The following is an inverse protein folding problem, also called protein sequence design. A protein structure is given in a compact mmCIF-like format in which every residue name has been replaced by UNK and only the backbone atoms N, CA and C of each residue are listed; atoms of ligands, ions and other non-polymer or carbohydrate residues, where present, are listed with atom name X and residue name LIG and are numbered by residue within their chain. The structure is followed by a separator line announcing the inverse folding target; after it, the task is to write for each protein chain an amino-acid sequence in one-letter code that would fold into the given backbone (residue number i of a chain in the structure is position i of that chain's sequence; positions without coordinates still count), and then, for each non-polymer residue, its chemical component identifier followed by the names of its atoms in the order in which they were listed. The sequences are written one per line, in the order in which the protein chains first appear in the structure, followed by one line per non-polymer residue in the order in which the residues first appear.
data_IF_923888325338
#
_entry.id   IF_923888325338
#
_cell.length_a   1.000
_cell.length_b   1.000
_cell.length_c   1.000
_cell.angle_alpha   90.00
_cell.angle_beta   90.00
_cell.angle_gamma   90.00
#
_symmetry.space_group_name_H-M   'P 1'
#
loop_
_entity.id
_entity.type
_entity.pdbx_description
1 polymer ?
#
# COMPACT_ATOMS: atom_id res chain seq x y z
N UNK A 1 12.05 8.17 -16.86
CA UNK A 1 12.62 7.28 -15.41
C UNK A 1 13.35 7.85 -14.41
N UNK A 2 12.70 7.88 -12.91
CA UNK A 2 13.55 8.07 -11.71
C UNK A 2 13.98 6.70 -11.31
N UNK A 3 15.48 6.70 -11.00
CA UNK A 3 15.90 4.98 -10.57
C UNK A 3 15.30 5.18 -9.11
N UNK A 4 15.36 4.00 -8.69
CA UNK A 4 15.14 3.37 -7.44
C UNK A 4 16.47 3.44 -6.72
N UNK A 5 16.54 3.05 -4.99
CA UNK A 5 17.54 2.55 -4.22
C UNK A 5 18.59 1.06 -4.84
N UNK A 6 17.52 -0.11 -5.82
CA UNK A 6 18.06 -1.14 -6.15
C UNK A 6 18.74 -1.27 -7.37
N UNK A 7 18.23 0.32 -8.63
CA UNK A 7 19.01 0.44 -9.13
C UNK A 7 20.34 1.06 -9.52
N UNK A 8 20.20 2.09 -8.39
CA UNK A 8 21.68 2.37 -7.73
C UNK A 8 22.79 1.43 -7.06
N UNK A 9 22.06 0.45 -6.62
CA UNK A 9 22.99 -0.97 -5.88
C UNK A 9 23.67 -1.34 -6.83
N UNK A 10 22.27 -1.77 -8.43
CA UNK A 10 22.94 -2.83 -9.37
C UNK A 10 24.26 -1.73 -10.23
N UNK A 11 23.94 -0.54 -10.10
CA UNK A 11 25.30 0.52 -10.58
C UNK A 11 26.56 0.19 -9.90
N UNK A 12 26.28 0.09 -8.64
CA UNK A 12 27.23 0.66 -7.50
C UNK A 12 27.89 -1.12 -7.83
N UNK A 13 27.29 -2.07 -7.55
CA UNK A 13 27.94 -3.23 -7.85
C UNK A 13 28.59 -3.58 -9.09
N UNK A 14 28.31 -3.06 -10.33
CA UNK A 14 28.22 -3.08 -11.56
C UNK A 14 27.70 -4.32 -12.09
N UNK A 15 26.67 -4.64 -11.70
CA UNK A 15 25.57 -5.79 -11.83
C UNK A 15 25.56 -6.95 -11.12
N UNK A 16 26.56 -6.88 -10.32
CA UNK A 16 26.88 -8.38 -9.40
C UNK A 16 25.70 -8.22 -7.82
N UNK A 17 25.27 -7.40 -7.58
CA UNK A 17 24.69 -7.39 -6.61
C UNK A 17 23.54 -7.93 -7.21
N UNK A 18 23.02 -9.03 -5.90
CA UNK A 18 21.21 -10.00 -6.77
C UNK A 18 20.38 -9.36 -5.62
N UNK A 19 19.13 -8.63 -6.69
CA UNK A 19 18.24 -7.75 -6.47
C UNK A 19 16.87 -8.48 -6.00
N UNK A 20 16.25 -8.57 -5.29
CA UNK A 20 14.67 -9.36 -5.47
C UNK A 20 13.90 -8.62 -4.68
N UNK A 21 12.44 -8.69 -5.45
CA UNK A 21 11.53 -8.14 -4.09
C UNK A 21 10.29 -9.25 -4.19
N UNK A 22 10.05 -9.37 -3.71
CA UNK A 22 8.82 -10.52 -3.42
C UNK A 22 7.49 -10.12 -2.53
N UNK A 23 6.38 -10.13 -2.78
CA UNK A 23 5.19 -9.93 -2.24
C UNK A 23 3.99 -10.69 -2.39
N UNK A 24 2.76 -10.90 -2.12
CA UNK A 24 1.37 -11.27 -2.81
C UNK A 24 0.58 -9.93 -3.30
N UNK A 25 1.32 -8.75 -3.23
CA UNK A 25 0.77 -7.67 -4.36
C UNK A 25 1.97 -7.38 -5.47
N UNK A 26 1.42 -7.61 -6.43
CA UNK A 26 2.79 -7.20 -7.69
C UNK A 26 3.48 -6.01 -7.82
N UNK A 27 2.40 -4.44 -7.29
CA UNK A 27 2.83 -3.53 -6.80
C UNK A 27 3.95 -3.21 -5.82
N UNK A 28 3.89 -4.06 -4.94
CA UNK A 28 5.01 -4.35 -3.46
C UNK A 28 6.37 -4.89 -3.93
N UNK A 29 6.12 -6.08 -4.76
CA UNK A 29 7.46 -6.13 -5.54
C UNK A 29 8.24 -5.63 -6.36
N UNK A 30 7.55 -5.51 -7.38
CA UNK A 30 8.05 -4.63 -8.29
C UNK A 30 8.32 -2.87 -8.25
N UNK A 31 7.95 -2.15 -7.76
CA UNK A 31 8.20 -1.03 -6.87
C UNK A 31 9.73 -1.13 -5.90
N UNK A 32 10.27 -2.40 -5.49
CA UNK A 32 11.03 -1.98 -4.56
C UNK A 32 12.23 -3.13 -5.26
N UNK A 33 12.02 -3.88 -6.43
CA UNK A 33 13.00 -3.98 -6.94
C UNK A 33 13.40 -3.59 -8.11
N UNK A 34 12.66 -2.51 -8.53
CA UNK A 34 13.47 -1.44 -9.28
C UNK A 34 13.49 -2.12 -10.80
N UNK A 35 14.25 -1.20 -11.71
CA UNK A 35 14.46 -1.55 -13.10
C UNK A 35 15.76 -2.81 -13.42
N UNK A 36 16.54 -2.75 -12.34
CA UNK A 36 17.28 -3.73 -12.70
C UNK A 36 17.38 -5.51 -11.72
N UNK A 37 16.62 -5.10 -10.70
CA UNK A 37 16.31 -6.38 -9.90
C UNK A 37 15.14 -7.42 -10.59
N UNK A 38 15.27 -8.14 -9.74
CA UNK A 38 13.50 -9.02 -10.12
C UNK A 38 12.69 -8.98 -9.46
N UNK A 39 11.22 -9.67 -9.61
CA UNK A 39 10.15 -9.53 -8.88
C UNK A 39 9.13 -10.63 -8.65
N UNK A 40 8.96 -10.82 -7.79
CA UNK A 40 7.70 -11.96 -7.33
C UNK A 40 6.78 -11.82 -6.55
N UNK A 41 5.52 -12.02 -7.40
CA UNK A 41 4.25 -11.84 -6.64
C UNK A 41 3.34 -13.10 -6.91
N UNK A 42 2.06 -13.35 -5.59
CA UNK A 42 1.40 -14.60 -5.83
C UNK A 42 -0.04 -14.40 -6.63
N UNK A 43 0.08 -14.94 -7.41
CA UNK A 43 -1.51 -14.83 -8.47
C UNK A 43 -2.21 -15.85 -8.16
N UNK A 44 -3.22 -14.60 -7.68
CA UNK A 44 -4.71 -14.92 -7.59
C UNK A 44 -4.95 -16.25 -8.30
N UNK A 45 -5.15 -15.84 -9.82
CA UNK A 45 -5.62 -16.90 -10.61
C UNK A 45 -4.70 -18.38 -10.59
N UNK A 46 -3.63 -18.57 -10.58
CA UNK A 46 -2.85 -19.39 -10.15
C UNK A 46 -2.60 -20.20 -8.86
N UNK A 47 -2.57 -19.34 -7.77
CA UNK A 47 -2.27 -20.15 -6.82
C UNK A 47 -0.78 -20.10 -6.67
N UNK A 48 -0.30 -19.63 -7.54
CA UNK A 48 1.22 -19.90 -7.62
C UNK A 48 2.30 -18.35 -7.32
N UNK A 49 3.76 -18.07 -6.96
CA UNK A 49 4.27 -16.87 -7.95
C UNK A 49 4.67 -17.09 -8.96
N UNK A 50 4.32 -16.01 -9.57
CA UNK A 50 4.45 -15.48 -10.60
C UNK A 50 5.91 -13.95 -10.56
N UNK A 51 6.05 -14.05 -12.29
CA UNK A 51 6.60 -12.55 -12.34
C UNK A 51 6.44 -12.48 -13.30
N UNK A 52 7.16 -11.64 -14.48
CA UNK A 52 6.76 -11.08 -15.89
C UNK A 52 7.98 -11.18 -16.79
N UNK A 53 7.88 -11.40 -17.99
CA UNK A 53 8.97 -11.41 -19.00
C UNK A 53 9.32 -10.25 -18.80
N UNK A 54 9.42 -8.98 -18.45
CA UNK A 54 10.07 -7.92 -18.11
C UNK A 54 11.28 -8.34 -17.67
N UNK A 55 11.25 -9.52 -16.44
CA UNK A 55 12.09 -10.02 -15.60
C UNK A 55 12.93 -11.16 -15.92
N UNK A 56 11.91 -12.33 -16.77
CA UNK A 56 12.06 -13.49 -17.02
C UNK A 56 11.50 -14.38 -18.29
N UNK A 57 12.52 -14.42 -19.22
CA UNK A 57 12.02 -15.64 -20.10
C UNK A 57 11.36 -16.42 -20.33
N UNK A 58 12.31 -17.52 -19.29
CA UNK A 58 11.66 -18.12 -18.47
C UNK A 58 12.54 -18.31 -16.93
N UNK A 59 11.68 -18.89 -16.30
CA UNK A 59 11.64 -18.61 -14.44
C UNK A 59 12.85 -19.92 -14.40
N UNK A 60 13.38 -19.47 -13.16
CA UNK A 60 14.67 -20.70 -12.37
C UNK A 60 14.01 -21.64 -12.28
N UNK A 61 14.56 -22.59 -12.21
CA UNK A 61 13.81 -24.31 -12.14
C UNK A 61 13.56 -24.63 -10.86
N UNK A 62 14.10 -23.68 -9.90
CA UNK A 62 13.53 -23.56 -8.22
C UNK A 62 12.42 -23.13 -8.10
N UNK A 63 12.13 -21.80 -9.05
CA UNK A 63 10.40 -21.35 -8.82
C UNK A 63 9.38 -22.34 -9.68
N UNK A 64 10.00 -22.94 -10.58
CA UNK A 64 9.08 -23.55 -11.48
C UNK A 64 8.85 -25.02 -10.42
N UNK A 65 9.77 -25.96 -9.76
CA UNK A 65 9.87 -26.34 -8.78
C UNK A 65 9.02 -26.17 -7.25
N UNK A 66 8.97 -25.66 -6.92
CA UNK A 66 8.33 -24.27 -6.09
C UNK A 66 7.03 -24.53 -6.39
N UNK A 67 6.67 -23.93 -7.41
CA UNK A 67 5.21 -23.93 -7.81
C UNK A 67 4.46 -25.39 -8.42
N UNK A 68 5.47 -26.40 -8.90
CA UNK A 68 4.96 -27.85 -9.10
C UNK A 68 4.24 -28.22 -7.64
N UNK A 69 5.01 -28.12 -6.38
CA UNK A 69 4.39 -28.60 -5.08
C UNK A 69 3.48 -27.87 -4.87
N UNK A 70 2.85 -27.53 -5.80
CA UNK A 70 1.24 -27.03 -5.03
C UNK A 70 1.06 -26.49 -3.60
N UNK A 71 2.14 -25.51 -3.19
CA UNK A 71 2.42 -25.27 -1.91
C UNK A 71 1.20 -25.07 -1.33
N UNK A 72 0.28 -24.06 -1.86
CA UNK A 72 -0.96 -23.44 -0.94
C UNK A 72 -1.60 -24.17 -0.59
N UNK A 73 -2.07 -25.24 -1.63
CA UNK A 73 -3.43 -25.83 -2.27
C UNK A 73 -2.96 -27.09 -0.99
N UNK A 74 -1.72 -27.72 -0.48
CA UNK A 74 -1.56 -28.91 0.47
C UNK A 74 -1.82 -28.19 1.56
N UNK A 75 -1.56 -26.56 1.72
CA UNK A 75 -1.15 -26.16 3.41
C UNK A 75 -2.50 -25.80 3.80
N UNK A 76 -3.54 -25.35 2.79
CA UNK A 76 -4.47 -24.55 3.31
C UNK A 76 -5.94 -24.82 2.81
N UNK A 77 -5.67 -25.81 1.86
CA UNK A 77 -6.96 -26.40 1.08
C UNK A 77 -7.70 -26.86 2.07
N UNK A 78 -9.07 -26.57 2.16
CA UNK A 78 -10.37 -27.58 3.20
C UNK A 78 -10.03 -27.24 4.46
N UNK A 79 -9.17 -25.91 5.14
CA UNK A 79 -8.60 -25.27 6.00
C UNK A 79 -9.44 -24.15 6.40
N UNK A 80 -9.39 -23.81 7.68
CA UNK A 80 -9.75 -22.18 8.19
C UNK A 80 -8.56 -21.75 8.84
N UNK A 81 -8.52 -20.54 8.69
CA UNK A 81 -8.24 -19.36 9.47
C UNK A 81 -8.71 -19.44 10.85
N UNK A 82 -8.33 -20.01 12.25
CA UNK A 82 -8.86 -19.92 13.40
C UNK A 82 -8.08 -18.79 14.20
N UNK A 83 -8.45 -18.64 15.04
CA UNK A 83 -7.97 -17.58 15.97
C UNK A 83 -6.79 -18.00 17.01
N UNK A 84 -5.41 -17.35 17.22
CA UNK A 84 -4.01 -18.19 17.19
C UNK A 84 -4.04 -18.17 18.87
N UNK A 85 -4.91 -17.73 19.61
CA UNK A 85 -5.13 -17.69 21.26
C UNK A 85 -6.69 -17.70 21.28
N UNK A 86 -6.93 -17.68 22.39
CA UNK A 86 -8.03 -17.96 23.11
C UNK A 86 -8.94 -16.50 22.89
N UNK A 87 -10.08 -16.22 22.74
CA UNK A 87 -10.71 -14.86 22.46
C UNK A 87 -10.68 -13.72 23.30
N UNK A 88 -10.95 -14.64 24.55
CA UNK A 88 -10.81 -13.69 25.58
C UNK A 88 -9.82 -13.09 26.45
N UNK A 89 -8.63 -13.13 25.44
CA UNK A 89 -7.32 -12.68 25.73
C UNK A 89 -7.22 -11.23 24.28
N UNK A 90 -7.88 -11.05 23.26
CA UNK A 90 -7.37 -10.45 22.44
C UNK A 90 -8.56 -8.79 22.44
N UNK A 91 -7.95 -7.70 22.44
CA UNK A 91 -8.59 -6.30 23.08
C UNK A 91 -9.77 -6.41 22.45
N UNK A 92 -10.18 -6.57 21.22
CA UNK A 92 -11.09 -6.59 20.30
C UNK A 92 -11.69 -8.54 19.79
N UNK A 93 -11.96 -9.07 20.98
CA UNK A 93 -12.47 -10.37 21.53
C UNK A 93 -13.80 -10.10 20.99
N UNK A 94 -14.53 -9.26 21.88
CA UNK A 94 -15.99 -9.20 21.70
C UNK A 94 -16.49 -8.30 19.73
N UNK A 95 -15.61 -8.23 19.35
CA UNK A 95 -15.83 -7.42 17.89
C UNK A 95 -16.06 -7.94 16.82
N UNK A 96 -15.82 -9.81 16.97
CA UNK A 96 -15.84 -10.36 15.78
C UNK A 96 -17.11 -10.21 14.82
N UNK A 97 -18.01 -9.45 14.62
CA UNK A 97 -19.40 -9.30 13.76
C UNK A 97 -19.82 -8.12 13.65
N UNK A 98 -18.77 -7.16 13.00
CA UNK A 98 -19.50 -5.59 12.78
C UNK A 98 -20.05 -5.37 11.71
N UNK A 99 -21.46 -4.47 11.40
CA UNK A 99 -21.70 -4.46 10.25
C UNK A 99 -21.24 -3.81 8.78
N UNK A 100 -20.13 -3.03 9.48
CA UNK A 100 -19.50 -2.48 8.08
C UNK A 100 -18.24 -3.58 7.66
N UNK A 101 -17.70 -4.40 8.40
CA UNK A 101 -16.88 -5.58 7.83
C UNK A 101 -17.77 -6.33 6.58
N UNK A 102 -16.71 -6.94 5.83
CA UNK A 102 -17.34 -7.27 4.69
C UNK A 102 -17.14 -9.09 4.75
N UNK A 103 -18.81 -9.33 4.42
CA UNK A 103 -18.78 -10.60 4.33
C UNK A 103 -19.01 -11.34 3.32
N UNK A 104 -17.77 -11.40 2.90
CA UNK A 104 -17.67 -12.27 1.89
C UNK A 104 -17.99 -13.98 1.74
N UNK A 105 -18.71 -14.08 0.61
CA UNK A 105 -19.38 -15.37 0.25
C UNK A 105 -18.65 -16.76 0.46
N UNK A 106 -18.82 -18.02 1.46
CA UNK A 106 -17.77 -18.64 1.80
C UNK A 106 -16.51 -18.43 2.78
N UNK A 107 -16.10 -17.27 3.42
CA UNK A 107 -15.02 -16.61 3.67
C UNK A 107 -16.11 -16.13 4.99
N UNK A 108 -16.69 -15.58 4.95
CA UNK A 108 -17.43 -14.89 5.81
C UNK A 108 -16.59 -13.98 6.63
N UNK A 109 -17.58 -12.79 7.57
CA UNK A 109 -16.84 -11.78 8.39
C UNK A 109 -16.82 -12.63 9.93
N UNK A 110 -16.94 -13.70 10.18
CA UNK A 110 -16.84 -14.05 11.54
C UNK A 110 -15.56 -15.11 11.16
N UNK A 111 -14.98 -15.15 12.60
CA UNK A 111 -13.85 -16.53 12.93
C UNK A 111 -15.35 -17.47 13.35
N UNK A 112 -14.73 -19.13 12.44
CA UNK A 112 -13.74 -19.26 11.83
C UNK A 112 -13.66 -18.85 10.54
N UNK A 113 -12.64 -18.47 9.46
CA UNK A 113 -12.75 -17.65 8.30
C UNK A 113 -12.46 -19.52 7.22
N UNK A 114 -13.07 -19.91 6.27
CA UNK A 114 -12.78 -20.98 5.31
C UNK A 114 -12.26 -20.66 4.54
N UNK A 115 -10.77 -21.04 4.23
CA UNK A 115 -10.00 -20.69 2.85
C UNK A 115 -10.82 -22.12 1.54
N UNK A 116 -11.49 -22.89 1.96
CA UNK A 116 -12.59 -23.42 1.06
C UNK A 116 -11.64 -24.26 0.73
N UNK A 117 -12.07 -25.64 -0.53
CA UNK A 117 -11.38 -26.09 -1.18
C UNK A 117 -10.22 -25.66 -2.36
N UNK A 118 -8.63 -26.39 -2.60
CA UNK A 118 -7.71 -25.97 -3.19
C UNK A 118 -8.07 -25.41 -4.56
N UNK A 119 -9.09 -26.12 -5.64
CA UNK A 119 -9.73 -25.97 -6.55
C UNK A 119 -10.98 -24.72 -6.76
N UNK A 120 -11.77 -24.66 -4.86
CA UNK A 120 -12.35 -23.69 -5.06
C UNK A 120 -12.15 -22.48 -5.69
N UNK A 121 -13.76 -21.99 -6.03
CA UNK A 121 -13.75 -20.05 -6.58
C UNK A 121 -13.14 -19.19 -5.44
N UNK A 122 -12.34 -18.58 -4.91
CA UNK A 122 -11.97 -17.37 -3.97
C UNK A 122 -10.38 -17.97 -3.57
N UNK A 123 -10.49 -19.45 -3.54
CA UNK A 123 -9.24 -20.11 -2.75
C UNK A 123 -8.03 -19.08 -2.70
N UNK A 124 -7.20 -19.04 -3.63
CA UNK A 124 -6.19 -18.28 -3.41
C UNK A 124 -6.43 -16.74 -2.84
N UNK A 125 -7.73 -16.28 -3.14
CA UNK A 125 -8.09 -14.69 -2.93
C UNK A 125 -8.05 -14.73 -1.27
N UNK A 126 -8.99 -15.74 -0.97
CA UNK A 126 -8.97 -15.50 0.35
C UNK A 126 -7.57 -16.15 1.24
N UNK A 127 -6.63 -16.81 0.85
CA UNK A 127 -4.68 -16.62 1.38
C UNK A 127 -4.77 -15.78 1.44
N UNK A 128 -5.27 -14.50 0.32
CA UNK A 128 -4.22 -13.26 0.33
C UNK A 128 -5.25 -11.92 1.29
N UNK A 129 -6.16 -12.41 1.90
CA UNK A 129 -6.91 -11.80 2.86
C UNK A 129 -7.06 -12.25 4.09
N UNK A 130 -5.82 -13.41 4.70
CA UNK A 130 -5.37 -13.74 5.86
C UNK A 130 -4.26 -14.28 6.47
N UNK A 131 -3.64 -14.40 7.06
CA UNK A 131 -2.02 -14.70 7.38
C UNK A 131 -1.33 -15.53 6.19
N UNK A 132 -2.43 -16.65 5.68
CA UNK A 132 -1.63 -17.34 4.78
C UNK A 132 -1.19 -16.82 3.43
N UNK A 133 -1.41 -15.91 3.29
CA UNK A 133 -0.65 -14.44 2.02
C UNK A 133 0.70 -13.95 2.73
N UNK A 134 0.53 -13.78 3.77
CA UNK A 134 2.06 -13.46 4.28
C UNK A 134 3.38 -14.63 5.17
N UNK A 135 2.95 -15.99 5.65
CA UNK A 135 3.52 -17.05 5.53
C UNK A 135 3.83 -17.62 4.14
N UNK A 136 3.15 -17.58 3.14
CA UNK A 136 3.47 -17.92 1.26
C UNK A 136 4.29 -17.20 1.51
N UNK A 137 4.32 -15.74 1.45
CA UNK A 137 5.43 -15.05 1.39
C UNK A 137 6.64 -14.72 2.01
N UNK A 138 6.73 -15.64 2.76
CA UNK A 138 7.93 -15.87 4.06
C UNK A 138 8.62 -17.19 3.48
N UNK A 139 7.72 -18.20 3.31
CA UNK A 139 8.14 -19.34 2.47
C UNK A 139 8.68 -19.11 1.56
N UNK A 140 8.48 -18.36 0.27
CA UNK A 140 8.61 -18.47 -1.54
C UNK A 140 10.24 -17.42 -0.92
N UNK A 141 10.46 -16.45 0.08
CA UNK A 141 11.32 -15.73 0.04
C UNK A 141 12.15 -16.37 0.97
N UNK A 142 11.89 -17.59 1.31
CA UNK A 142 13.32 -18.14 1.96
C UNK A 142 14.17 -19.23 1.34
N UNK A 143 12.57 -20.15 0.36
CA UNK A 143 13.45 -20.39 -0.64
C UNK A 143 14.47 -19.66 -1.79
N UNK A 144 13.91 -18.42 -1.44
CA UNK A 144 14.89 -17.59 -2.94
C UNK A 144 15.74 -17.26 -2.47
N UNK A 145 15.75 -16.80 -1.20
CA UNK A 145 17.66 -16.58 -0.33
C UNK A 145 18.77 -17.84 -0.71
N UNK A 146 17.99 -18.74 -0.39
CA UNK A 146 18.67 -20.45 -0.21
C UNK A 146 18.98 -20.58 -1.95
N UNK A 147 17.96 -20.79 -2.93
CA UNK A 147 18.54 -21.16 -4.25
C UNK A 147 19.22 -19.60 -5.19
N UNK A 148 19.41 -18.66 -4.71
CA UNK A 148 19.98 -17.43 -5.13
C UNK A 148 20.90 -17.44 -4.38
N UNK A 149 21.57 -17.76 -3.28
CA UNK A 149 22.40 -17.77 -2.53
C UNK A 149 22.68 -16.33 -2.10
N UNK A 150 21.43 -15.60 -1.57
CA UNK A 150 21.47 -13.89 -0.79
C UNK A 150 22.97 -14.07 0.08
N UNK A 151 23.42 -12.86 0.04
CA UNK A 151 24.65 -12.66 1.70
C UNK A 151 25.57 -13.88 1.33
N UNK A 152 25.87 -14.66 0.47
CA UNK A 152 27.09 -15.85 0.30
C UNK A 152 27.97 -15.24 -0.12
N UNK A 153 28.17 -13.79 -0.84
CA UNK A 153 29.57 -13.60 -0.87
C UNK A 153 29.70 -12.06 -0.43
N UNK A 154 30.95 -11.33 -0.60
CA UNK A 154 30.79 -9.94 -0.05
C UNK A 154 30.41 -8.58 -1.28
N UNK A 155 29.70 -8.97 -2.08
CA UNK A 155 28.71 -7.87 -2.34
C UNK A 155 27.62 -8.05 -1.87
N UNK A 156 27.38 -6.87 -1.64
CA UNK A 156 25.98 -5.93 -1.46
C UNK A 156 24.25 -6.87 -1.71
N UNK A 157 23.93 -7.56 -1.37
CA UNK A 157 22.82 -8.17 -2.19
C UNK A 157 21.82 -7.07 -1.56
N UNK A 158 20.35 -7.31 -2.08
CA UNK A 158 19.24 -6.75 -1.30
C UNK A 158 17.72 -7.61 -1.90
N UNK A 159 17.00 -7.79 -1.00
CA UNK A 159 15.66 -8.84 -1.20
C UNK A 159 14.77 -7.29 0.02
N UNK A 160 13.79 -7.08 -0.81
CA UNK A 160 12.68 -6.72 -0.21
C UNK A 160 11.50 -7.69 -0.05
N UNK A 161 11.07 -7.73 1.78
CA UNK A 161 9.50 -8.87 1.11
C UNK A 161 8.23 -7.66 2.13
N UNK A 162 7.21 -8.02 1.09
CA UNK A 162 6.24 -6.66 1.52
C UNK A 162 5.44 -8.17 2.00
N UNK A 163 5.10 -8.15 3.21
CA UNK A 163 4.09 -8.72 3.63
C UNK A 163 2.72 -7.73 4.13
N UNK A 164 1.60 -8.10 2.38
CA UNK A 164 0.57 -7.29 2.39
C UNK A 164 -0.97 -7.55 2.54
N UNK A 165 -0.66 -8.85 3.25
CA UNK A 165 -2.39 -9.01 3.98
C UNK A 165 -2.71 -8.43 5.02
N UNK A 166 -1.24 -7.47 5.62
CA UNK A 166 -2.17 -6.55 6.34
C UNK A 166 -3.20 -5.54 5.89
N UNK A 167 -2.69 -5.26 5.07
CA UNK A 167 -3.79 -4.09 4.21
C UNK A 167 -4.53 -4.40 3.74
N UNK A 168 -5.50 -6.01 2.95
CA UNK A 168 -5.81 -6.28 2.73
C UNK A 168 -6.80 -7.04 3.65
N UNK A 169 -6.80 -6.94 4.82
CA UNK A 169 -7.38 -7.39 6.13
C UNK A 169 -7.98 -6.07 6.81
N UNK A 170 -7.23 -5.14 6.87
CA UNK A 170 -7.40 -3.62 6.96
C UNK A 170 -8.55 -3.06 5.95
N UNK A 171 -8.54 -3.35 5.03
CA UNK A 171 -9.72 -3.04 3.98
C UNK A 171 -10.54 -3.92 4.48
N UNK A 172 -10.97 -5.05 4.48
CA UNK A 172 -12.33 -6.08 5.02
C UNK A 172 -13.01 -5.60 5.94
N UNK A 173 -11.80 -5.46 7.35
CA UNK A 173 -12.39 -6.14 8.53
C UNK A 173 -12.16 -4.37 9.75
N UNK A 174 -11.32 -3.53 9.11
CA UNK A 174 -10.92 -2.65 9.70
C UNK A 174 -9.85 -2.39 10.65
N UNK A 175 -8.85 -1.41 11.04
CA UNK A 175 -8.09 -1.97 12.02
C UNK A 175 -7.72 -2.42 13.10
N UNK A 176 -9.45 -1.98 13.60
CA UNK A 176 -9.19 -2.46 15.19
C UNK A 176 -10.36 -3.90 14.84
N UNK A 177 -10.44 -4.44 14.53
CA UNK A 177 -11.16 -5.83 14.20
C UNK A 177 -10.41 -6.74 14.83
N UNK A 178 -11.12 -8.15 15.45
CA UNK A 178 -10.48 -9.17 16.01
C UNK A 178 -9.24 -10.23 14.65
N UNK A 179 -9.78 -9.85 13.71
CA UNK A 179 -8.86 -10.12 12.52
C UNK A 179 -7.79 -9.58 12.19
N UNK A 180 -7.85 -8.05 11.89
CA UNK A 180 -6.56 -7.78 12.38
C UNK A 180 -5.61 -7.80 13.49
N UNK A 181 -6.17 -7.62 14.69
CA UNK A 181 -5.46 -8.29 15.71
C UNK A 181 -4.65 -9.32 15.73
N UNK A 182 -5.56 -10.63 15.25
CA UNK A 182 -4.85 -12.19 15.33
C UNK A 182 -3.77 -11.96 14.16
N UNK A 183 -4.30 -10.97 12.96
CA UNK A 183 -3.28 -10.83 11.97
C UNK A 183 -1.59 -10.35 12.45
N UNK A 184 -2.06 -9.14 13.23
CA UNK A 184 -0.60 -8.66 13.76
C UNK A 184 0.17 -9.93 14.73
N UNK A 185 -0.36 -10.35 15.42
CA UNK A 185 0.45 -11.57 16.08
C UNK A 185 0.63 -12.32 15.37
N UNK A 186 0.20 -12.57 14.26
CA UNK A 186 0.63 -13.88 12.99
C UNK A 186 2.16 -13.37 12.80
N UNK A 187 1.53 -12.11 12.33
CA UNK A 187 2.81 -11.29 11.54
C UNK A 187 3.99 -10.74 12.38
N UNK A 188 4.19 -10.89 13.65
CA UNK A 188 5.20 -10.70 14.49
C UNK A 188 5.94 -12.32 14.81
N UNK A 189 5.25 -13.43 14.69
CA UNK A 189 5.63 -14.62 14.09
C UNK A 189 6.62 -14.89 13.07
N UNK A 190 5.89 -14.22 12.27
CA UNK A 190 6.21 -14.08 10.31
C UNK A 190 7.59 -13.76 10.76
N UNK A 191 7.62 -12.37 10.76
CA UNK A 191 8.35 -11.77 11.14
C UNK A 191 10.17 -12.38 11.98
N UNK A 192 9.54 -12.89 13.07
CA UNK A 192 10.43 -13.66 13.94
C UNK A 192 11.29 -14.72 13.21
N UNK A 193 10.48 -15.48 12.81
CA UNK A 193 11.12 -16.78 11.67
C UNK A 193 11.66 -16.41 10.22
N UNK A 194 11.74 -14.94 10.17
CA UNK A 194 12.25 -14.58 8.73
C UNK A 194 13.55 -14.16 9.69
N UNK A 195 13.71 -13.33 10.61
CA UNK A 195 14.80 -13.01 11.17
C UNK A 195 16.01 -14.19 11.69
N UNK A 196 15.22 -14.87 12.33
CA UNK A 196 16.00 -16.31 12.54
C UNK A 196 16.27 -17.15 11.26
N UNK A 197 15.44 -17.00 10.33
CA UNK A 197 16.14 -17.77 9.07
C UNK A 197 17.60 -17.05 8.82
N UNK A 198 17.61 -15.57 8.48
CA UNK A 198 18.45 -14.50 8.10
C UNK A 198 19.54 -15.00 8.68
N UNK A 199 19.95 -14.95 10.29
CA UNK A 199 20.39 -15.31 10.97
C UNK A 199 21.54 -16.40 10.78
N UNK A 200 20.28 -17.49 10.92
CA UNK A 200 21.18 -18.99 10.36
C UNK A 200 21.83 -18.91 8.94
N UNK A 201 21.44 -18.10 8.39
CA UNK A 201 22.03 -18.29 6.92
C UNK A 201 23.09 -17.14 6.25
N UNK A 202 22.56 -15.82 6.98
CA UNK A 202 23.74 -14.59 6.25
C UNK A 202 24.50 -14.03 7.68
N UNK A 203 23.73 -14.16 8.91
CA UNK A 203 23.49 -13.63 10.43
C UNK A 203 23.61 -11.85 9.92
N UNK A 204 22.96 -11.56 11.35
CA UNK A 204 22.00 -10.39 11.26
C UNK A 204 23.47 -9.25 11.59
N UNK A 205 24.72 -9.34 11.92
CA UNK A 205 25.79 -8.40 12.35
C UNK A 205 26.30 -8.31 10.53
N UNK A 206 25.73 -9.27 9.40
CA UNK A 206 26.10 -9.51 8.21
C UNK A 206 24.99 -8.65 7.52
N UNK A 207 23.65 -8.25 7.75
CA UNK A 207 22.38 -7.98 7.45
C UNK A 207 22.50 -6.34 8.26
N UNK A 208 22.07 -5.47 7.05
CA UNK A 208 21.08 -4.30 7.30
C UNK A 208 19.42 -4.49 7.58
N UNK A 209 18.60 -4.58 8.29
CA UNK A 209 17.44 -4.27 8.04
C UNK A 209 16.40 -2.80 8.23
N UNK A 210 15.50 -2.68 7.47
CA UNK A 210 14.96 -1.99 7.12
C UNK A 210 13.58 -2.51 7.56
N UNK A 211 12.58 -2.20 8.86
CA UNK A 211 11.06 -2.28 8.58
C UNK A 211 10.46 -1.21 8.59
N UNK A 212 9.12 -0.65 7.77
CA UNK A 212 8.48 0.29 7.56
C UNK A 212 7.18 -0.11 7.05
N UNK A 213 6.46 0.52 6.98
CA UNK A 213 4.67 0.57 5.78
C UNK A 213 4.59 1.36 4.70
N UNK A 214 4.29 1.11 3.94
CA UNK A 214 4.01 2.58 2.99
C UNK A 214 2.85 3.16 2.65
N UNK A 215 2.06 2.90 3.92
CA UNK A 215 0.91 4.01 4.56
C UNK A 215 0.69 3.22 5.94
N UNK A 216 -0.19 3.99 6.86
CA UNK A 216 -0.76 3.10 7.85
C UNK A 216 -2.78 3.48 7.15
N UNK A 217 -3.38 3.28 8.25
CA UNK A 217 -5.03 3.39 8.16
C UNK A 217 -6.03 3.35 8.59
N UNK A 218 -7.30 4.38 8.50
CA UNK A 218 -8.23 4.53 9.13
C UNK A 218 -9.15 3.76 9.99
N UNK A 219 -9.82 4.12 10.90
CA UNK A 219 -10.76 3.47 11.70
C UNK A 219 -12.22 3.41 10.27
N UNK A 220 -12.87 2.27 10.41
CA UNK A 220 -14.08 2.00 9.75
C UNK A 220 -14.96 3.54 10.58
N UNK A 221 -15.48 4.31 9.47
CA UNK A 221 -16.78 5.26 9.92
C UNK A 221 -17.69 5.41 10.93
N UNK A 222 -18.69 3.91 10.86
CA UNK A 222 -19.41 3.82 11.60
C UNK A 222 -18.69 2.98 13.35
N UNK A 223 -17.62 2.61 13.02
CA UNK A 223 -16.72 2.28 14.21
C UNK A 223 -16.17 4.10 14.72
N UNK A 224 -15.82 4.83 14.53
CA UNK A 224 -15.45 6.06 14.85
C UNK A 224 -16.99 7.11 15.60
N UNK A 225 -18.05 6.83 14.65
CA UNK A 225 -19.16 7.08 15.13
C UNK A 225 -19.64 6.84 16.78
N UNK A 226 -19.46 5.73 16.70
CA UNK A 226 -20.10 5.03 18.26
C UNK A 226 -19.09 5.85 19.53
N UNK A 227 -17.57 6.31 18.77
CA UNK A 227 -16.69 7.26 19.88
C UNK A 227 -17.41 8.77 19.97
N UNK A 228 -18.25 9.34 19.25
CA UNK A 228 -18.52 10.61 18.79
C UNK A 228 -17.62 11.52 17.81
N UNK A 229 -16.93 10.90 17.39
CA UNK A 229 -16.42 11.37 15.91
C UNK A 229 -17.49 11.69 15.09
N UNK A 230 -16.97 12.92 14.18
CA UNK A 230 -17.81 13.26 12.79
C UNK A 230 -17.25 12.23 11.60
N UNK A 231 -17.67 11.37 10.99
CA UNK A 231 -17.18 10.34 10.29
C UNK A 231 -18.44 10.00 8.75
N UNK A 232 -17.79 9.58 7.83
CA UNK A 232 -19.09 8.87 6.87
C UNK A 232 -18.48 8.10 5.53
N UNK A 233 -18.94 7.12 5.02
CA UNK A 233 -18.53 7.15 4.22
C UNK A 233 -19.92 8.35 2.59
N UNK A 234 -18.20 8.72 2.08
CA UNK A 234 -18.82 9.59 0.80
C UNK A 234 -19.05 8.80 -0.14
N UNK A 235 -20.28 9.18 -1.09
CA UNK A 235 -20.62 8.86 -2.07
C UNK A 235 -20.33 9.93 -3.57
N UNK A 236 -19.80 9.99 -4.07
CA UNK A 236 -19.00 10.71 -5.41
C UNK A 236 -20.10 10.65 -6.13
N UNK A 237 -20.75 9.54 -6.68
CA UNK A 237 -22.13 9.63 -7.48
C UNK A 237 -22.99 10.38 -7.52
N UNK A 238 -23.06 10.80 -6.11
CA UNK A 238 -24.35 11.81 -5.81
C UNK A 238 -23.96 12.97 -5.99
N UNK A 239 -22.93 13.57 -6.23
CA UNK A 239 -22.26 14.85 -6.55
C UNK A 239 -22.91 15.74 -7.89
N UNK A 240 -23.08 15.14 -9.03
CA UNK A 240 -23.69 15.90 -9.76
C UNK A 240 -24.89 15.94 -10.07
N UNK A 241 -25.80 15.22 -8.80
CA UNK A 241 -27.46 15.48 -8.93
C UNK A 241 -27.96 16.36 -7.94
N UNK A 242 -27.07 17.40 -7.46
CA UNK A 242 -26.84 18.27 -6.54
C UNK A 242 -27.37 19.26 -6.72
N UNK A 243 -27.77 20.42 -6.38
CA UNK A 243 -28.68 21.69 -6.56
C UNK A 243 -27.42 22.77 -6.86
N UNK A 244 -26.32 22.58 -6.23
CA UNK A 244 -25.21 23.68 -6.47
C UNK A 244 -24.30 22.71 -7.67
N UNK A 245 -24.45 21.82 -8.51
CA UNK A 245 -23.91 21.27 -9.55
C UNK A 245 -24.89 21.43 -10.62
N UNK A 246 -25.82 21.53 -10.34
CA UNK A 246 -26.85 21.89 -11.36
C UNK A 246 -26.98 23.58 -11.61
N UNK A 247 -27.09 24.07 -10.59
CA UNK A 247 -26.66 25.59 -11.12
C UNK A 247 -25.67 25.72 -11.63
N UNK A 248 -24.46 25.10 -11.28
CA UNK A 248 -23.23 25.34 -11.99
C UNK A 248 -23.00 24.90 -13.55
N UNK A 249 -23.81 24.08 -13.86
CA UNK A 249 -23.79 23.26 -15.19
C UNK A 249 -24.93 24.64 -15.89
N UNK A 250 -26.67 24.75 -15.48
CA UNK A 250 -27.01 25.83 -15.81
C UNK A 250 -25.97 27.33 -16.28
N UNK A 251 -25.20 27.80 -15.40
CA UNK A 251 -24.23 29.42 -15.75
C UNK A 251 -23.18 28.62 -16.65
N UNK A 252 -22.64 27.84 -16.90
CA UNK A 252 -21.66 27.34 -18.02
C UNK A 252 -22.43 26.59 -19.35
N UNK A 253 -23.59 26.57 -19.45
CA UNK A 253 -24.71 26.00 -20.23
C UNK A 253 -23.93 24.58 -21.06
N UNK A 254 -23.78 24.10 -19.69
CA UNK A 254 -23.56 22.43 -19.89
C UNK A 254 -24.99 21.71 -19.59
N UNK A 255 -24.99 21.05 -20.45
CA UNK A 255 -26.62 19.91 -20.83
C UNK A 255 -26.15 18.48 -20.46
N UNK A 256 -25.16 17.66 -20.19
CA UNK A 256 -24.61 16.73 -20.34
C UNK A 256 -23.41 16.70 -18.76
N UNK A 257 -22.92 15.31 -18.40
CA UNK A 257 -22.56 14.85 -17.39
C UNK A 257 -20.63 15.78 -17.26
N UNK A 258 -20.60 16.39 -16.59
CA UNK A 258 -19.30 17.25 -16.29
C UNK A 258 -18.30 16.47 -15.65
N UNK A 259 -18.66 15.91 -14.47
CA UNK A 259 -17.29 14.77 -13.71
C UNK A 259 -17.63 13.55 -14.82
N UNK A 260 -16.70 13.39 -15.49
CA UNK A 260 -16.24 11.53 -16.15
C UNK A 260 -16.28 10.57 -15.74
N UNK A 261 -15.27 10.82 -14.31
CA UNK A 261 -14.84 9.81 -13.46
C UNK A 261 -14.11 10.78 -12.24
N UNK A 262 -14.44 9.90 -11.17
CA UNK A 262 -13.81 10.16 -9.91
C UNK A 262 -12.75 8.94 -9.81
N UNK A 263 -11.53 9.46 -9.69
CA UNK A 263 -10.60 8.14 -9.21
C UNK A 263 -9.63 8.73 -8.15
N UNK A 264 -9.58 8.50 -7.10
CA UNK A 264 -9.47 9.00 -5.42
C UNK A 264 -8.07 9.00 -5.47
N UNK A 265 -7.28 10.52 -5.43
CA UNK A 265 -7.97 11.71 -5.20
C UNK A 265 -8.16 12.17 -5.95
N UNK A 266 -8.66 12.29 -7.26
CA UNK A 266 -9.03 12.82 -8.15
C UNK A 266 -10.31 12.88 -9.36
N UNK A 267 -10.58 14.08 -9.15
CA UNK A 267 -11.66 14.29 -10.03
C UNK A 267 -11.28 14.10 -11.50
N UNK A 268 -11.74 13.47 -12.56
CA UNK A 268 -11.75 13.68 -13.98
C UNK A 268 -13.08 14.48 -14.95
N UNK A 269 -12.42 15.82 -15.23
CA UNK A 269 -13.89 16.58 -16.06
C UNK A 269 -13.87 16.25 -17.38
N UNK A 270 -15.26 16.23 -18.06
CA UNK A 270 -15.73 16.22 -19.69
C UNK A 270 -15.08 17.27 -20.61
N UNK A 271 -13.18 17.20 -20.48
CA UNK A 271 -12.63 18.24 -20.94
C UNK A 271 -13.14 18.57 -22.62
N UNK A 272 -13.45 17.27 -23.27
CA UNK A 272 -14.03 17.28 -24.59
C UNK A 272 -15.51 18.30 -24.46
N UNK A 273 -16.15 18.29 -23.77
CA UNK A 273 -17.58 18.79 -23.47
C UNK A 273 -16.91 20.57 -23.35
N UNK A 274 -16.01 20.68 -22.27
CA UNK A 274 -15.40 22.18 -22.03
C UNK A 274 -14.94 22.54 -23.08
N UNK A 275 -13.89 21.87 -23.85
CA UNK A 275 -13.42 22.44 -24.97
C UNK A 275 -14.67 22.61 -26.46
N UNK A 276 -15.60 21.64 -26.74
CA UNK A 276 -16.40 22.06 -27.98
C UNK A 276 -17.38 23.39 -27.25
N UNK A 277 -18.14 23.75 -26.65
CA UNK A 277 -18.28 24.85 -25.86
C UNK A 277 -17.45 26.22 -25.39
N UNK A 278 -15.99 25.64 -25.97
CA UNK A 278 -15.35 27.49 -26.10
C UNK A 278 -14.88 27.74 -24.66
N UNK A 279 -15.31 26.63 -23.55
CA UNK A 279 -14.80 27.06 -21.82
C UNK A 279 -13.74 27.49 -21.58
N UNK A 280 -13.40 28.06 -20.21
CA UNK A 280 -11.87 27.83 -19.63
C UNK A 280 -11.78 26.66 -18.83
N UNK A 281 -10.86 25.77 -19.13
CA UNK A 281 -10.55 24.34 -18.26
C UNK A 281 -10.12 24.96 -16.79
N UNK A 282 -9.66 25.99 -16.88
CA UNK A 282 -9.45 26.39 -15.45
C UNK A 282 -10.45 27.05 -14.70
N UNK A 283 -11.04 27.59 -15.51
CA UNK A 283 -12.39 28.32 -14.68
C UNK A 283 -13.65 27.42 -14.16
N UNK A 284 -13.57 26.05 -15.07
CA UNK A 284 -14.61 25.29 -14.56
C UNK A 284 -13.68 24.36 -13.48
N UNK A 285 -12.32 23.63 -13.98
CA UNK A 285 -12.16 23.23 -12.34
C UNK A 285 -12.22 24.18 -11.24
N UNK A 286 -11.89 25.28 -11.44
CA UNK A 286 -11.62 25.99 -9.75
C UNK A 286 -13.29 26.46 -9.55
N UNK A 287 -14.29 26.21 -10.06
CA UNK A 287 -15.93 26.16 -10.11
C UNK A 287 -16.40 24.79 -9.79
N UNK A 288 -15.77 24.08 -9.86
CA UNK A 288 -16.25 22.18 -9.58
C UNK A 288 -15.75 22.31 -8.40
N UNK A 289 -14.13 22.70 -8.11
CA UNK A 289 -13.69 23.03 -6.50
C UNK A 289 -14.81 23.53 -5.69
N UNK A 290 -14.51 24.82 -5.83
CA UNK A 290 -15.99 25.59 -5.34
C UNK A 290 -17.29 25.21 -4.66
N UNK A 291 -18.13 24.05 -5.76
CA UNK A 291 -18.83 23.25 -5.30
C UNK A 291 -18.50 21.86 -4.20
N UNK A 292 -17.28 21.31 -4.99
CA UNK A 292 -17.22 20.26 -3.90
C UNK A 292 -17.03 20.51 -2.67
N UNK A 293 -16.06 21.62 -2.39
CA UNK A 293 -15.83 21.89 -0.92
C UNK A 293 -16.86 22.51 0.08
N UNK A 294 -18.73 22.07 -0.20
CA UNK A 294 -19.45 22.54 0.01
C UNK A 294 -20.29 20.82 0.51
N UNK A 295 -19.32 19.99 -0.24
CA UNK A 295 -20.26 18.77 0.18
C UNK A 295 -19.52 18.13 2.00
N UNK A 296 -20.85 17.34 2.66
CA UNK A 296 -19.99 17.03 3.91
C UNK A 296 -19.13 15.85 3.77
N UNK A 297 -17.83 15.87 4.43
CA UNK A 297 -17.19 14.56 4.56
C UNK A 297 -15.61 15.22 3.42
N UNK A 298 -15.84 16.22 2.78
CA UNK A 298 -14.95 16.82 2.23
C UNK A 298 -14.08 18.41 3.13
N UNK A 299 -13.16 18.17 2.97
CA UNK A 299 -11.61 19.21 3.99
C UNK A 299 -11.39 20.00 2.80
N UNK A 300 -10.89 19.12 1.67
CA UNK A 300 -10.30 20.44 0.45
C UNK A 300 -10.70 19.80 -1.18
N UNK A 301 -11.06 20.64 -2.01
CA UNK A 301 -11.23 20.66 -3.33
C UNK A 301 -10.28 21.74 -3.60
N UNK A 302 -9.35 21.12 -4.73
CA UNK A 302 -8.38 22.39 -5.39
C UNK A 302 -8.35 22.12 -7.11
N UNK A 303 -8.22 22.66 -7.52
CA UNK A 303 -7.86 22.64 -9.23
C UNK A 303 -6.42 22.46 -9.46
N UNK A 304 -6.34 21.27 -10.29
CA UNK A 304 -5.05 21.52 -11.05
C UNK A 304 -4.44 22.62 -11.49
N UNK A 305 -5.12 23.24 -12.35
CA UNK A 305 -4.70 24.74 -12.65
C UNK A 305 -3.90 25.67 -12.04
N UNK A 306 -4.88 25.52 -10.35
CA UNK A 306 -4.14 26.12 -9.21
C UNK A 306 -3.04 25.74 -8.66
N UNK A 307 -3.17 24.04 -8.70
CA UNK A 307 -1.66 23.96 -8.13
C UNK A 307 -0.47 23.43 -8.88
N UNK A 308 -0.50 23.84 -10.32
CA UNK A 308 0.06 23.89 -11.60
C UNK A 308 0.69 25.21 -11.59
N UNK A 309 -0.07 26.58 -11.00
CA UNK A 309 0.29 27.99 -10.73
C UNK A 309 1.26 28.34 -10.07
N UNK A 310 1.16 27.79 -8.81
CA UNK A 310 1.38 27.46 -7.73
C UNK A 310 1.00 29.06 -6.80
N UNK A 311 -0.13 29.68 -7.19
CA UNK A 311 -0.28 30.55 -6.43
C UNK A 311 -1.62 29.95 -5.28
N UNK A 312 -1.34 29.35 -4.41
CA UNK A 312 -1.84 28.89 -3.68
C UNK A 312 -1.36 28.83 -1.90
N UNK A 313 -1.90 29.12 -0.65
CA UNK A 313 -1.45 29.18 0.50
C UNK A 313 -0.44 28.09 0.61
N UNK A 314 0.71 28.86 1.58
CA UNK A 314 1.86 27.88 1.70
C UNK A 314 1.38 26.79 3.24
N UNK A 315 0.28 26.21 3.58
CA UNK A 315 -0.01 25.40 4.33
C UNK A 315 0.20 24.14 4.55
N UNK A 316 0.90 22.82 5.77
CA UNK A 316 0.99 21.82 5.64
C UNK A 316 -0.03 20.62 4.65
N UNK A 317 -1.30 20.66 4.60
CA UNK A 317 -2.22 20.27 3.98
C UNK A 317 -2.00 20.26 2.68
N UNK A 318 -2.17 21.14 1.92
CA UNK A 318 -1.79 22.14 0.74
C UNK A 318 -0.22 21.44 0.21
N UNK A 319 0.94 21.00 0.66
CA UNK A 319 1.92 21.02 0.89
C UNK A 319 1.92 19.38 0.53
N UNK A 320 0.97 18.60 1.49
CA UNK A 320 0.43 17.14 0.89
C UNK A 320 0.31 16.61 -0.51
N UNK A 321 -0.76 17.62 -0.66
CA UNK A 321 -1.58 17.45 -1.87
C UNK A 321 -0.66 18.08 -3.09
N UNK A 322 0.84 18.87 -3.22
CA UNK A 322 1.26 19.53 -4.64
C UNK A 322 2.36 17.99 -4.50
N UNK A 323 2.79 17.43 -2.94
CA UNK A 323 3.58 16.18 -3.29
C UNK A 323 2.94 15.44 -4.08
N UNK A 324 2.12 14.66 -3.81
CA UNK A 324 1.17 13.93 -4.74
C UNK A 324 0.61 14.52 -5.85
N UNK A 325 0.25 15.92 -6.57
CA UNK A 325 0.26 16.30 -7.67
C UNK A 325 1.07 15.70 -8.96
N UNK A 326 0.84 15.79 -9.69
CA UNK A 326 1.64 15.41 -11.03
C UNK A 326 0.99 16.18 -12.55
N UNK A 327 1.30 17.35 -13.22
CA UNK A 327 0.37 17.87 -13.71
C UNK A 327 0.30 17.38 -15.42
N UNK A 328 1.17 16.34 -15.64
CA UNK A 328 0.93 14.97 -16.56
C UNK A 328 0.02 14.01 -16.22
N UNK A 329 -0.16 13.80 -15.12
CA UNK A 329 -0.61 12.47 -14.94
C UNK A 329 -2.42 12.69 -14.12
N UNK A 330 -2.14 13.70 -12.89
CA UNK A 330 -3.15 13.97 -11.71
C UNK A 330 -4.57 14.49 -12.95
N UNK A 331 -5.85 14.60 -12.27
CA UNK A 331 -7.30 14.84 -12.99
C UNK A 331 -7.26 16.41 -12.72
N UNK A 332 -8.50 16.41 -13.20
CA UNK A 332 -8.30 18.45 -13.10
C UNK A 332 -9.24 18.93 -11.47
N UNK A 333 -9.40 18.33 -10.65
CA UNK A 333 -9.39 18.76 -9.84
C UNK A 333 -9.75 17.57 -8.32
N UNK A 334 -8.39 18.30 -7.12
CA UNK A 334 -7.96 17.37 -6.41
C UNK A 334 -9.14 17.49 -5.09
N UNK A 335 -9.49 16.36 -4.64
CA UNK A 335 -9.83 16.23 -3.80
C UNK A 335 -9.64 15.80 -2.29
N UNK A 336 -9.79 16.20 -1.00
CA UNK A 336 -9.17 15.41 0.11
C UNK A 336 -10.44 15.48 0.75
N UNK A 337 -10.64 14.23 1.40
CA UNK A 337 -11.84 13.83 2.27
C UNK A 337 -11.34 14.91 3.70
N UNK A 338 -12.70 14.82 4.65
CA UNK A 338 -12.22 14.73 6.01
C UNK A 338 -12.00 13.81 6.93
N UNK A 339 -10.89 14.12 8.05
CA UNK A 339 -10.76 13.04 8.93
C UNK A 339 -12.11 12.08 9.11
N UNK A 340 -11.27 10.37 8.91
CA UNK A 340 -12.54 9.36 8.98
C UNK A 340 -13.68 9.52 7.51
N UNK A 341 -13.61 10.46 7.09
CA UNK A 341 -14.54 10.52 5.80
C UNK A 341 -13.44 9.86 4.57
N UNK A 342 -14.26 8.81 3.61
CA UNK A 342 -13.62 8.29 2.51
C UNK A 342 -15.04 7.67 1.77
N UNK A 343 -14.56 7.22 0.73
CA UNK A 343 -15.57 6.15 -0.29
C UNK A 343 -15.64 4.71 0.09
N UNK A 344 -16.32 3.89 0.35
CA UNK A 344 -16.42 2.91 0.08
C UNK A 344 -16.39 1.52 -0.56
N UNK A 345 -15.44 1.98 -1.55
CA UNK A 345 -14.92 1.69 -2.69
C UNK A 345 -13.50 1.08 -2.66
N UNK A 346 -12.90 0.30 -2.90
CA UNK A 346 -11.66 0.07 -3.47
C UNK A 346 -11.24 -0.71 -4.69
N UNK A 347 -10.77 -0.58 -5.50
CA UNK A 347 -10.85 -1.32 -6.57
C UNK A 347 -11.76 -1.79 -7.59
N UNK A 348 -12.81 -1.40 -7.50
CA UNK A 348 -14.23 -1.45 -7.53
C UNK A 348 -15.51 -2.88 -6.84
N UNK A 349 -14.83 -2.95 -5.37
CA UNK A 349 -15.37 -3.69 -4.52
C UNK A 349 -15.48 -2.87 -3.26
N UNK A 350 -16.47 -2.80 -2.45
CA UNK A 350 -16.95 -2.30 -1.14
C UNK A 350 -15.71 -3.01 -0.21
N UNK A 351 -15.61 -1.84 0.54
CA UNK A 351 -14.81 -2.05 1.90
C UNK A 351 -15.04 -1.27 2.79
N UNK A 352 -14.65 -2.14 4.03
CA UNK A 352 -15.05 -1.50 5.34
C UNK A 352 -13.86 0.15 5.56
N UNK A 353 -12.82 0.15 5.23
CA UNK A 353 -12.15 1.19 5.39
C UNK A 353 -11.30 1.04 3.77
N UNK A 354 -10.71 2.50 3.68
CA UNK A 354 -9.83 2.73 2.43
C UNK A 354 -8.83 3.36 2.83
N UNK A 355 -7.90 3.91 2.54
CA UNK A 355 -6.65 4.86 2.81
C UNK A 355 -6.39 5.44 1.51
N UNK A 356 -5.23 6.93 1.74
CA UNK A 356 -4.36 7.29 0.60
C UNK A 356 -5.10 8.98 1.01
N UNK A 357 -5.11 9.12 2.40
CA UNK A 357 -5.72 10.58 2.79
C UNK A 357 -4.40 11.29 3.12
N UNK A 358 -3.92 12.56 3.30
CA UNK A 358 -3.14 13.78 4.04
C UNK A 358 -2.97 13.28 5.72
N UNK A 359 -4.09 13.04 6.02
CA UNK A 359 -4.16 12.43 7.40
C UNK A 359 -3.53 11.74 7.96
N UNK A 360 -3.13 12.13 9.39
CA UNK A 360 -2.17 11.35 10.36
C UNK A 360 -1.82 9.96 10.50
N UNK A 361 -3.36 9.17 10.41
CA UNK A 361 -3.22 7.92 10.12
C UNK A 361 -3.07 6.98 9.45
N UNK A 362 -2.90 7.50 7.94
CA UNK A 362 -2.41 7.19 7.12
C UNK A 362 -0.95 7.50 6.58
N UNK A 363 -0.18 8.62 7.64
CA UNK A 363 0.77 9.00 7.06
C UNK A 363 1.64 8.98 7.89
N UNK A 364 1.30 8.50 9.32
CA UNK A 364 2.17 7.93 10.08
C UNK A 364 2.45 6.70 10.42
N UNK A 365 3.65 5.98 9.90
CA UNK A 365 4.39 4.75 9.76
C UNK A 365 5.80 4.97 10.81
N UNK A 366 6.18 3.33 10.67
CA UNK A 366 7.05 3.27 12.13
C UNK A 366 8.26 3.11 10.92
N UNK A 367 9.78 3.66 11.25
CA UNK A 367 10.81 3.12 10.60
C UNK A 367 11.78 2.95 11.68
N UNK A 368 12.18 1.28 11.39
CA UNK A 368 13.24 0.85 12.27
C UNK A 368 13.85 0.53 11.25
N UNK A 369 15.43 0.51 11.75
CA UNK A 369 16.78 -0.08 11.03
C UNK A 369 17.32 -1.08 12.32
N UNK A 370 17.49 -1.95 11.91
CA UNK A 370 18.09 -3.11 13.03
C UNK A 370 19.63 -4.03 12.19
N UNK A 371 20.23 -4.50 13.03
CA UNK A 371 21.20 -5.78 12.11
C UNK A 371 22.44 -4.92 12.11
N UNK A 372 23.85 -5.21 11.52
CA UNK A 372 24.54 -4.48 10.70
C UNK A 372 25.78 -4.07 11.87
N UNK A 373 25.65 -4.65 13.92
CA UNK A 373 26.02 -3.87 14.36
C UNK A 373 25.68 -2.48 15.20
N UNK A 374 24.07 -2.33 14.59
CA UNK A 374 24.12 -1.17 15.10
C UNK A 374 23.36 -0.86 16.93
N UNK A 375 23.49 0.02 17.05
CA UNK A 375 23.46 0.09 18.90
C UNK A 375 21.73 0.25 18.64
N UNK A 376 21.15 0.16 19.68
CA UNK A 376 20.07 0.02 20.25
C UNK A 376 19.48 1.38 20.55
N UNK A 377 18.56 1.98 20.12
CA UNK A 377 18.44 3.64 20.45
C UNK A 377 16.77 4.04 19.67
N UNK A 378 16.38 5.31 20.12
CA UNK A 378 15.09 6.12 19.86
C UNK A 378 15.51 7.41 19.22
N UNK A 379 15.08 7.69 17.95
CA UNK A 379 15.07 9.10 17.80
C UNK A 379 13.85 9.62 17.55
N UNK A 380 13.43 10.68 17.74
CA UNK A 380 12.22 11.34 18.66
C UNK A 380 12.24 12.46 16.95
N UNK A 381 12.72 13.05 16.27
CA UNK A 381 12.79 13.73 15.26
C UNK A 381 11.60 13.60 13.99
N UNK A 382 10.90 14.11 13.82
CA UNK A 382 9.96 13.77 12.24
C UNK A 382 10.97 13.30 11.38
N UNK A 383 11.18 12.47 11.13
CA UNK A 383 11.35 11.94 8.96
C UNK A 383 10.40 11.65 8.67
N UNK A 384 10.46 11.14 7.39
CA UNK A 384 9.86 10.72 6.39
C UNK A 384 9.82 9.64 5.73
N UNK A 385 9.66 8.54 4.99
CA UNK A 385 9.67 6.98 4.30
C UNK A 385 10.36 7.48 3.28
N UNK A 386 10.32 8.59 2.73
CA UNK A 386 11.22 8.93 1.60
C UNK A 386 12.83 8.62 1.99
N UNK A 387 13.27 9.25 3.21
CA UNK A 387 14.53 8.88 3.61
C UNK A 387 15.27 7.98 4.10
N UNK A 388 14.39 6.81 3.65
CA UNK A 388 15.07 5.23 3.62
C UNK A 388 16.05 5.53 2.61
N UNK A 389 15.11 5.62 1.23
CA UNK A 389 16.11 5.15 -0.01
C UNK A 389 17.42 6.36 -0.08
N UNK A 390 18.13 6.85 0.52
CA UNK A 390 19.11 7.68 0.65
C UNK A 390 20.02 7.37 1.53
N UNK A 391 19.23 6.83 3.29
CA UNK A 391 20.42 6.09 3.74
C UNK A 391 20.52 5.22 3.80
N UNK A 392 19.92 3.73 3.11
CA UNK A 392 20.39 3.14 2.08
C UNK A 392 21.24 3.38 1.43
N UNK A 393 21.22 3.70 1.01
CA UNK A 393 22.41 4.66 -0.36
C UNK A 393 23.47 4.83 -0.22
N UNK A 394 23.49 5.62 1.15
CA UNK A 394 24.50 6.40 1.85
C UNK A 394 25.54 4.95 2.44
N UNK A 395 25.13 3.66 3.40
CA UNK A 395 25.25 2.98 3.91
C UNK A 395 26.04 1.80 3.37
N UNK A 396 25.71 1.79 1.94
CA UNK A 396 26.13 1.13 1.03
C UNK A 396 27.28 1.77 0.41
N UNK A 397 27.37 2.94 0.40
CA UNK A 397 28.36 3.65 -0.71
C UNK A 397 27.34 3.72 -2.45
N UNK A 398 26.81 3.99 -2.28
CA UNK A 398 25.57 3.51 -3.44
C UNK A 398 25.14 5.55 -3.46
N UNK A 399 24.96 5.68 -4.89
CA UNK A 399 24.84 7.32 -5.25
C UNK A 399 23.38 6.70 -4.86
N UNK A 400 22.36 8.13 -3.90
CA UNK A 400 20.68 8.32 -3.66
C UNK A 400 19.82 8.20 -5.39
N UNK A 401 18.50 7.53 -5.24
CA UNK A 401 17.84 7.63 -6.42
C UNK A 401 17.61 8.43 -7.22
N UNK A 402 17.74 8.64 -8.43
CA UNK A 402 17.87 10.53 -9.14
C UNK A 402 16.76 11.59 -8.65
N UNK A 403 15.20 10.73 -8.08
CA UNK A 403 14.03 11.69 -8.16
C UNK A 403 14.16 11.74 -6.16
N UNK A 404 15.05 11.32 -5.68
CA UNK A 404 15.09 11.25 -4.36
C UNK A 404 14.68 12.82 -3.77
N UNK A 405 14.00 12.88 -2.71
CA UNK A 405 13.93 14.44 -1.83
C UNK A 405 14.13 13.84 -0.51
N UNK A 406 14.49 12.85 0.13
CA UNK A 406 14.57 12.33 1.11
C UNK A 406 16.02 13.01 1.43
N UNK A 407 16.10 13.02 3.12
CA UNK A 407 17.36 13.05 3.67
C UNK A 407 18.18 11.57 3.90
N UNK A 408 19.08 12.26 4.28
CA UNK A 408 19.86 10.72 4.81
C UNK A 408 19.91 10.80 6.46
N UNK A 409 19.43 10.48 7.01
CA UNK A 409 19.19 9.41 8.56
C UNK A 409 20.46 9.46 9.42
N UNK A 410 21.54 10.42 9.27
CA UNK A 410 22.74 9.96 9.71
C UNK A 410 22.77 9.57 11.10
N UNK A 411 21.96 9.76 11.89
CA UNK A 411 22.19 8.41 13.23
C UNK A 411 21.79 6.97 13.40
N UNK A 412 21.16 6.51 11.83
CA UNK A 412 21.87 5.43 11.10
C UNK A 412 23.24 4.98 10.82
N UNK A 413 23.74 6.38 10.07
CA UNK A 413 25.20 6.05 9.52
C UNK A 413 26.21 5.96 10.64
N UNK A 414 26.14 6.65 11.87
CA UNK A 414 26.80 7.01 12.51
C UNK A 414 27.00 5.54 13.48
N UNK A 415 26.05 4.66 13.39
CA UNK A 415 26.18 3.59 14.06
C UNK A 415 26.61 2.09 12.95
N UNK A 416 26.86 2.45 11.97
CA UNK A 416 27.53 1.87 11.05
C UNK A 416 28.87 1.63 10.94
#
# INVERSE_FOLDING_TARGET
LSSTFSDELAIQTAGRAKIFGVSVKDRGAVSMAGHAGKAFWFSKSAAEFVSSSFYYEKYPEWVEKWNEQQYPAKRYGGKTWDLLLDQSTYLFGDRDDQEWELDFPLFGRVFPHAYGPSDGKGFSTFLTFSPAGDELTLDFAKALIENEALGADKVTDYLSVSFSSTDYIGHLFGPSSLESEDHLLRLDRTLAALLKYVEEKVGLDNTLIVLSADHGGPEAPPDMQQYGFESSYVDPESWETETGFAALKKRFGIGKELIQHFNPPYVYLNRGLIAEKGLSQGEIEAAVAAELIKFDGIALAVSSTALTGGDLPDTPLLRSVLNNHSPRRSGDVYVVFSPNCFIREFDGAAVAVTHGSPWRYDTFVPVIFAGAGLEPGKVYREIHTVDVAPTLSAAVGAKPPSGTRGHVLVEVLDGL
#
